data_IF_678734054943
#
_entry.id   IF_678734054943
#
_cell.length_a   1.000
_cell.length_b   1.000
_cell.length_c   1.000
_cell.angle_alpha   90.00
_cell.angle_beta   90.00
_cell.angle_gamma   90.00
#
_symmetry.space_group_name_H-M   'P 1'
#
loop_
_entity.id
_entity.type
_entity.pdbx_description
1 polymer ?
#
# COMPACT_ATOMS: atom_id res chain seq x y z
N UNK A 1 27.82 37.79 22.32
CA UNK A 1 26.18 37.35 21.68
C UNK A 1 26.09 36.85 20.05
N UNK A 2 26.93 35.99 19.54
CA UNK A 2 26.71 35.72 18.45
C UNK A 2 25.25 35.42 17.69
N UNK A 3 25.11 35.94 16.98
CA UNK A 3 23.81 35.52 16.12
C UNK A 3 23.68 34.14 15.30
N UNK A 4 22.71 33.26 15.64
CA UNK A 4 22.55 32.23 14.76
C UNK A 4 21.96 32.47 13.85
N UNK A 5 22.62 32.64 12.79
CA UNK A 5 22.03 32.71 11.23
C UNK A 5 20.97 31.67 11.08
N UNK A 6 19.22 31.74 10.34
CA UNK A 6 18.48 30.89 10.24
C UNK A 6 18.81 29.25 9.18
N UNK A 7 19.04 28.37 9.83
CA UNK A 7 19.42 27.38 8.69
C UNK A 7 18.84 27.78 7.31
N UNK A 8 19.07 27.35 6.07
CA UNK A 8 18.37 27.29 4.71
C UNK A 8 17.40 26.45 4.64
N UNK A 9 16.15 26.82 3.95
CA UNK A 9 15.54 25.78 3.46
C UNK A 9 15.56 24.39 2.94
N UNK A 10 14.85 23.56 3.09
CA UNK A 10 15.30 22.09 2.33
C UNK A 10 15.41 22.72 0.94
N UNK A 11 16.13 22.47 -0.24
CA UNK A 11 16.43 22.74 -1.16
C UNK A 11 15.74 21.44 -1.56
N UNK A 12 14.41 21.41 -2.32
CA UNK A 12 13.61 20.29 -2.88
C UNK A 12 14.08 19.93 -3.97
N UNK A 13 14.66 18.92 -3.60
CA UNK A 13 15.37 17.84 -4.54
C UNK A 13 14.36 16.73 -5.22
N UNK A 14 13.89 17.77 -6.67
CA UNK A 14 12.94 16.81 -7.50
C UNK A 14 13.12 15.49 -6.77
N UNK A 15 12.46 14.75 -6.56
CA UNK A 15 12.54 13.14 -6.44
C UNK A 15 13.30 12.18 -8.08
N UNK A 16 14.12 11.68 -7.53
CA UNK A 16 14.63 10.92 -8.82
C UNK A 16 13.17 10.34 -9.08
N UNK A 17 13.39 10.04 -11.08
CA UNK A 17 12.57 9.73 -11.40
C UNK A 17 12.14 8.16 -11.03
N UNK A 18 10.71 7.68 -11.38
CA UNK A 18 10.68 5.94 -10.58
C UNK A 18 11.81 5.60 -11.63
N UNK A 19 12.60 4.32 -10.74
CA UNK A 19 13.30 3.28 -11.66
C UNK A 19 12.49 2.55 -12.78
N UNK A 20 12.42 3.58 -13.96
CA UNK A 20 11.69 3.09 -15.03
C UNK A 20 12.57 2.43 -15.68
N UNK A 21 12.67 1.37 -15.73
CA UNK A 21 12.86 0.43 -17.08
C UNK A 21 11.19 0.71 -17.96
N UNK A 22 11.21 2.18 -18.62
CA UNK A 22 10.65 2.03 -19.75
C UNK A 22 11.09 1.20 -21.17
N UNK A 23 10.84 0.14 -21.05
CA UNK A 23 10.32 -0.37 -22.52
C UNK A 23 9.11 0.32 -22.98
N UNK A 24 9.11 0.94 -24.09
CA UNK A 24 8.14 2.39 -24.71
C UNK A 24 6.80 0.74 -24.85
N UNK A 25 5.58 0.97 -24.38
CA UNK A 25 4.49 0.47 -24.75
C UNK A 25 3.78 1.14 -25.97
N UNK A 26 3.71 0.03 -26.80
CA UNK A 26 3.59 0.13 -28.36
C UNK A 26 1.75 0.45 -28.24
N UNK A 27 1.16 1.29 -29.18
CA UNK A 27 0.14 2.08 -28.95
C UNK A 27 -0.92 0.29 -29.55
N UNK A 28 -1.97 -0.70 -29.20
CA UNK A 28 -2.64 -1.17 -29.39
C UNK A 28 -3.01 -2.66 -28.84
N UNK A 29 -3.86 -2.60 -27.52
CA UNK A 29 -4.22 -4.26 -27.69
C UNK A 29 -5.99 -3.75 -26.61
N UNK A 30 -7.06 -3.97 -26.91
CA UNK A 30 -8.29 -4.14 -26.40
C UNK A 30 -8.54 -4.19 -25.10
N UNK A 31 -9.25 -3.35 -24.24
CA UNK A 31 -10.27 -3.50 -23.65
C UNK A 31 -10.17 -4.85 -22.40
N UNK A 32 -9.18 -5.27 -22.11
CA UNK A 32 -9.23 -6.09 -20.73
C UNK A 32 -8.65 -5.31 -19.47
N UNK A 33 -10.12 -5.48 -18.80
CA UNK A 33 -9.63 -5.13 -17.48
C UNK A 33 -8.91 -5.93 -16.49
N UNK A 34 -7.50 -5.69 -16.18
CA UNK A 34 -6.55 -6.45 -15.61
C UNK A 34 -6.84 -6.24 -14.17
N UNK A 35 -6.88 -7.60 -13.59
CA UNK A 35 -6.82 -7.60 -11.95
C UNK A 35 -5.67 -7.40 -11.09
N UNK A 36 -5.50 -5.98 -11.05
CA UNK A 36 -3.81 -5.45 -10.32
C UNK A 36 -3.72 -5.38 -8.32
N UNK A 37 -2.90 -5.86 -7.90
CA UNK A 37 -2.96 -5.38 -6.65
C UNK A 37 -1.77 -4.75 -6.11
N UNK A 38 -2.12 -3.77 -5.71
CA UNK A 38 -0.52 -2.33 -4.92
C UNK A 38 -0.83 -3.01 -3.29
N UNK A 39 0.46 -2.27 -2.67
CA UNK A 39 1.38 -2.71 -2.11
C UNK A 39 1.25 -0.88 -1.57
N UNK A 40 0.43 -0.39 -0.77
CA UNK A 40 0.27 1.46 -0.30
C UNK A 40 0.82 2.09 1.06
N UNK A 41 2.45 2.12 0.67
CA UNK A 41 2.89 3.25 2.10
C UNK A 41 2.30 3.64 2.22
N UNK A 42 2.00 4.33 4.02
CA UNK A 42 0.93 5.09 4.70
C UNK A 42 1.84 6.06 4.24
N UNK A 43 2.51 6.10 4.66
CA UNK A 43 3.73 7.74 4.28
C UNK A 43 3.95 8.47 2.61
N UNK A 44 3.17 7.60 2.06
CA UNK A 44 4.13 7.69 0.47
C UNK A 44 2.97 8.55 -0.19
N UNK A 45 1.63 8.16 -0.28
CA UNK A 45 0.61 9.38 -1.07
C UNK A 45 -0.49 9.14 -0.26
N UNK A 46 -1.01 10.43 -0.30
CA UNK A 46 -2.42 10.58 0.72
C UNK A 46 -3.60 9.22 0.08
N UNK A 47 -3.86 8.67 1.21
CA UNK A 47 -4.99 7.49 0.34
C UNK A 47 -6.61 8.33 0.15
N UNK A 48 -6.39 9.72 0.78
CA UNK A 48 -7.66 10.03 1.19
C UNK A 48 -8.38 10.59 -0.50
N UNK A 49 -9.38 10.42 -0.76
CA UNK A 49 -10.33 11.12 -2.27
C UNK A 49 -9.80 9.57 -3.22
N UNK A 50 -8.79 9.13 -2.87
CA UNK A 50 -8.63 8.29 -4.38
C UNK A 50 -9.08 6.77 -3.84
N UNK A 51 -8.69 6.12 -2.51
CA UNK A 51 -9.39 4.69 -2.29
C UNK A 51 -10.59 4.96 -1.77
N UNK A 52 -11.39 3.67 -2.12
CA UNK A 52 -12.95 3.41 -1.41
C UNK A 52 -12.48 2.79 -0.70
N UNK A 53 -13.72 2.56 0.14
CA UNK A 53 -13.92 1.50 1.57
C UNK A 53 -13.73 0.04 1.23
N UNK A 54 -13.83 -0.08 0.51
CA UNK A 54 -13.30 -1.90 -0.20
C UNK A 54 -11.81 -1.87 -0.67
N UNK A 55 -10.97 -0.58 -0.06
CA UNK A 55 -10.12 -0.79 -0.64
C UNK A 55 -9.52 -0.81 -2.25
N UNK A 56 -10.77 -0.58 -3.18
CA UNK A 56 -10.09 0.06 -4.72
C UNK A 56 -10.14 1.07 -4.90
N UNK A 57 -9.36 1.63 -5.99
CA UNK A 57 -9.39 3.15 -6.38
C UNK A 57 -10.47 3.42 -7.10
N UNK A 58 -10.76 4.81 -7.21
CA UNK A 58 -11.82 5.64 -7.41
C UNK A 58 -12.00 5.63 -8.82
N UNK A 59 -10.72 5.96 -9.37
CA UNK A 59 -10.78 5.90 -10.98
C UNK A 59 -10.45 4.81 -11.80
N UNK A 60 -9.77 3.63 -11.01
CA UNK A 60 -9.66 2.59 -11.57
C UNK A 60 -9.99 1.43 -10.57
N UNK A 61 -11.18 0.65 -10.90
CA UNK A 61 -11.89 0.22 -9.84
C UNK A 61 -11.09 -1.52 -9.95
N UNK A 62 -10.35 -1.91 -11.06
CA UNK A 62 -9.55 -3.22 -11.39
C UNK A 62 -7.94 -2.92 -10.70
N UNK A 63 -8.41 -1.97 -9.69
CA UNK A 63 -7.05 -1.99 -8.67
C UNK A 63 -7.54 -1.82 -7.19
N UNK A 64 -6.96 -2.63 -6.65
CA UNK A 64 -7.28 -2.61 -5.53
C UNK A 64 -6.09 -2.40 -4.53
N UNK A 65 -5.98 -1.95 -3.55
CA UNK A 65 -4.75 -1.09 -2.62
C UNK A 65 -4.89 -1.45 -1.40
N UNK A 66 -3.55 -2.11 -1.03
CA UNK A 66 -3.37 -2.47 0.50
C UNK A 66 -2.64 -1.94 1.02
N UNK A 67 -2.59 -1.16 1.96
CA UNK A 67 -2.27 0.03 2.56
C UNK A 67 -1.20 -0.85 3.83
N UNK A 68 -0.03 -0.58 4.37
CA UNK A 68 0.90 -1.05 4.07
C UNK A 68 1.66 0.16 5.44
N UNK A 69 2.35 -0.21 6.88
CA UNK A 69 3.28 1.10 7.46
C UNK A 69 4.26 1.77 6.72
N UNK A 70 5.13 0.56 5.72
CA UNK A 70 5.50 1.33 4.83
C UNK A 70 6.27 0.02 3.74
N UNK A 71 6.76 1.07 2.80
CA UNK A 71 7.25 -0.15 1.22
C UNK A 71 8.24 -0.98 2.05
N UNK A 72 9.10 -0.82 2.59
CA UNK A 72 10.08 -1.65 3.37
C UNK A 72 9.76 -3.00 4.22
N UNK A 73 8.27 -2.94 4.91
CA UNK A 73 8.09 -3.70 5.51
C UNK A 73 7.36 -5.04 4.59
N UNK A 74 7.16 -4.77 3.08
CA UNK A 74 6.77 -5.51 2.22
C UNK A 74 8.18 -6.71 2.17
N UNK A 75 7.22 -7.99 1.58
CA UNK A 75 8.01 -9.48 1.23
C UNK A 75 7.75 -9.60 -0.12
N UNK A 76 8.72 -9.42 -0.72
CA UNK A 76 8.50 -9.72 -2.39
C UNK A 76 7.57 -11.21 -2.46
N UNK A 77 7.71 -12.18 -2.02
CA UNK A 77 6.53 -13.80 -1.65
C UNK A 77 5.04 -12.85 -1.76
N UNK A 78 5.01 -11.61 -0.90
CA UNK A 78 3.52 -11.61 -1.02
C UNK A 78 3.08 -10.93 -2.68
N UNK A 79 3.92 -10.19 -3.28
CA UNK A 79 3.72 -9.95 -4.90
C UNK A 79 3.79 -11.24 -5.43
N UNK A 80 4.40 -11.90 -5.13
CA UNK A 80 4.60 -13.20 -6.27
C UNK A 80 3.42 -14.25 -5.84
N UNK A 81 2.97 -14.37 -4.43
CA UNK A 81 1.16 -15.06 -3.75
C UNK A 81 0.18 -13.92 -4.78
N UNK A 82 0.46 -12.08 -4.80
CA UNK A 82 -0.75 -12.21 -5.30
C UNK A 82 -1.11 -12.47 -6.47
N UNK A 83 0.46 -12.40 -7.65
CA UNK A 83 0.13 -13.51 -9.23
C UNK A 83 -0.47 -14.37 -9.19
N UNK A 84 0.24 -15.56 -8.35
CA UNK A 84 -0.52 -16.50 -7.70
C UNK A 84 -1.85 -17.09 -7.64
N UNK A 85 -2.28 -16.13 -7.24
CA UNK A 85 -3.85 -15.70 -6.84
C UNK A 85 -4.45 -15.22 -7.95
N UNK A 86 -3.99 -15.06 -9.10
CA UNK A 86 -5.49 -14.37 -10.27
C UNK A 86 -4.83 -12.90 -10.71
N UNK A 87 -3.73 -12.34 -9.57
CA UNK A 87 -3.87 -11.08 -10.21
C UNK A 87 -2.96 -11.01 -11.41
N UNK A 88 -3.32 -10.44 -12.17
CA UNK A 88 -2.33 -10.05 -13.42
C UNK A 88 -1.40 -9.06 -13.33
N UNK A 89 -1.14 -8.07 -12.04
CA UNK A 89 -0.47 -7.04 -12.19
C UNK A 89 0.18 -6.95 -10.85
N UNK A 90 1.27 -6.74 -10.20
CA UNK A 90 0.81 -6.19 -8.78
C UNK A 90 2.49 -5.13 -8.67
N UNK A 91 1.97 -4.11 -7.48
CA UNK A 91 3.19 -3.32 -7.89
C UNK A 91 3.30 -2.81 -5.95
N UNK A 92 4.05 -2.14 -5.65
CA UNK A 92 4.36 -1.10 -4.41
C UNK A 92 4.54 0.04 -4.80
N UNK A 93 3.82 0.45 -3.84
CA UNK A 93 3.86 2.39 -3.79
C UNK A 93 4.97 2.62 -2.41
N UNK A 94 5.87 3.09 -2.35
CA UNK A 94 6.78 4.06 -1.80
C UNK A 94 6.97 5.54 -1.53
N UNK A 95 7.70 5.93 -0.96
CA UNK A 95 7.82 7.34 -0.96
C UNK A 95 9.35 7.00 -1.63
N UNK A 96 9.09 8.73 -2.40
CA UNK A 96 10.78 9.00 -3.31
C UNK A 96 11.47 8.93 -2.65
N UNK A 97 12.38 8.22 -3.48
CA UNK A 97 13.57 7.75 -3.41
C UNK A 97 14.54 8.41 -2.76
N UNK A 98 15.48 8.48 -1.51
CA UNK A 98 16.08 9.63 -1.04
C UNK A 98 15.22 10.36 0.56
N UNK A 99 13.71 10.27 -0.06
CA UNK A 99 13.13 10.65 0.79
C UNK A 99 12.24 9.83 1.41
N UNK A 100 12.74 9.04 2.13
CA UNK A 100 12.29 7.61 2.72
C UNK A 100 11.36 8.43 4.39
N UNK A 101 10.09 8.53 4.70
CA UNK A 101 9.62 8.94 6.32
C UNK A 101 10.43 7.26 7.10
N UNK A 102 10.86 6.49 6.70
CA UNK A 102 11.71 5.26 7.19
C UNK A 102 12.82 4.77 6.63
N UNK A 103 13.57 6.34 6.10
CA UNK A 103 15.26 6.34 6.13
C UNK A 103 15.29 5.63 4.98
N UNK A 104 15.30 3.99 5.17
CA UNK A 104 15.77 3.43 3.59
C UNK A 104 14.98 2.06 3.28
N UNK A 105 13.52 2.56 3.71
CA UNK A 105 12.64 1.64 3.25
C UNK A 105 12.05 1.62 1.73
N UNK A 106 11.95 2.59 1.35
CA UNK A 106 12.16 2.76 -0.18
C UNK A 106 13.31 1.94 -0.99
N UNK A 107 14.65 2.47 -0.70
CA UNK A 107 15.60 1.67 -1.49
C UNK A 107 15.87 0.18 -1.22
N UNK A 108 15.31 -0.46 0.22
CA UNK A 108 15.30 -1.73 0.46
C UNK A 108 14.37 -2.36 -0.51
N UNK A 109 13.01 -2.08 -0.67
CA UNK A 109 12.51 -2.43 -1.56
C UNK A 109 12.23 -2.47 -2.86
N UNK A 110 12.90 -1.42 -3.64
CA UNK A 110 13.41 -1.21 -4.52
C UNK A 110 14.83 -2.34 -5.16
N UNK A 111 15.65 -2.83 -4.32
CA UNK A 111 16.63 -3.66 -4.60
C UNK A 111 15.86 -5.06 -4.46
N UNK A 112 15.06 -5.73 -3.85
CA UNK A 112 14.14 -6.57 -3.39
C UNK A 112 13.50 -7.20 -4.60
N UNK A 113 12.90 -6.01 -4.83
CA UNK A 113 11.97 -6.36 -6.65
C UNK A 113 12.31 -6.51 -7.37
N UNK A 114 13.20 -5.44 -7.63
CA UNK A 114 14.29 -5.44 -8.74
C UNK A 114 15.04 -7.44 -8.63
N UNK A 115 15.43 -7.67 -7.52
CA UNK A 115 15.95 -8.79 -7.55
C UNK A 115 14.84 -9.66 -7.75
N UNK A 116 13.60 -10.12 -7.36
CA UNK A 116 12.57 -10.77 -7.51
C UNK A 116 12.25 -10.62 -9.01
N UNK A 117 12.34 -9.63 -9.99
CA UNK A 117 11.91 -9.59 -11.00
C UNK A 117 12.79 -10.45 -12.09
N UNK A 118 14.25 -10.15 -11.88
CA UNK A 118 15.49 -11.10 -11.99
C UNK A 118 14.94 -13.04 -12.08
N UNK A 119 14.28 -12.98 -11.04
CA UNK A 119 13.86 -14.53 -10.55
C UNK A 119 12.71 -15.38 -11.39
N UNK A 120 11.87 -13.70 -11.36
CA UNK A 120 10.60 -14.60 -12.50
C UNK A 120 10.52 -14.54 -13.87
N UNK A 121 11.64 -13.88 -14.28
CA UNK A 121 12.05 -13.82 -15.67
C UNK A 121 13.18 -15.34 -16.10
N UNK A 122 13.64 -15.82 -15.49
CA UNK A 122 14.02 -17.16 -14.76
C UNK A 122 13.17 -18.28 -15.32
N UNK A 123 11.84 -17.52 -14.74
CA UNK A 123 10.84 -18.92 -14.22
C UNK A 123 9.89 -18.23 -15.36
N UNK A 124 10.32 -17.95 -16.46
CA UNK A 124 9.49 -17.75 -17.80
C UNK A 124 8.13 -16.39 -17.42
N UNK A 125 8.10 -15.93 -16.41
CA UNK A 125 7.37 -14.98 -15.68
C UNK A 125 7.60 -13.58 -16.32
N UNK A 126 6.41 -12.86 -16.97
CA UNK A 126 7.03 -11.60 -17.45
C UNK A 126 6.78 -10.70 -16.15
N UNK A 127 8.51 -9.79 -15.96
CA UNK A 127 9.04 -9.09 -14.70
C UNK A 127 7.90 -8.11 -15.14
N UNK A 128 7.64 -7.32 -15.97
CA UNK A 128 6.50 -6.69 -16.11
C UNK A 128 4.83 -6.58 -15.76
N UNK A 129 4.81 -7.21 -14.65
CA UNK A 129 3.73 -8.07 -14.06
C UNK A 129 3.87 -7.21 -12.63
N UNK A 130 5.06 -6.98 -12.55
CA UNK A 130 5.45 -5.85 -11.25
C UNK A 130 6.13 -5.19 -11.35
N UNK A 131 5.62 -3.77 -10.65
CA UNK A 131 6.17 -2.91 -10.41
C UNK A 131 6.51 -2.11 -9.14
N UNK A 132 7.46 -1.14 -9.06
CA UNK A 132 7.85 -0.19 -8.00
C UNK A 132 7.60 1.49 -8.53
N UNK A 133 6.67 2.03 -7.68
CA UNK A 133 5.84 3.29 -8.20
C UNK A 133 6.44 4.21 -6.56
N UNK A 134 6.97 5.28 -7.52
CA UNK A 134 7.52 6.50 -6.13
C UNK A 134 7.00 7.97 -6.28
N UNK A 135 5.66 7.89 -5.34
CA UNK A 135 5.48 9.62 -4.86
C UNK A 135 4.87 9.99 -3.58
N UNK A 136 5.13 11.55 -3.20
CA UNK A 136 5.08 11.66 -2.20
C UNK A 136 3.63 12.13 -1.96
N UNK A 137 3.46 12.73 -0.65
CA UNK A 137 2.33 12.85 0.57
C UNK A 137 1.30 13.70 -1.19
N UNK A 138 1.83 14.61 -1.28
CA UNK A 138 0.96 15.57 -2.15
C UNK A 138 0.96 15.50 -3.92
N UNK A 139 1.53 13.87 -4.14
CA UNK A 139 1.48 13.79 -5.24
C UNK A 139 0.35 12.76 -6.19
N UNK A 140 -0.99 13.29 -5.73
CA UNK A 140 -2.12 12.21 -6.13
C UNK A 140 -2.18 11.77 -7.19
N UNK A 141 -2.20 13.05 -7.68
CA UNK A 141 -2.06 12.87 -9.46
C UNK A 141 -1.68 12.42 -10.36
N UNK A 142 -0.66 12.65 -9.82
CA UNK A 142 0.87 11.95 -10.75
C UNK A 142 0.98 10.16 -9.99
N UNK A 143 0.51 10.10 -9.05
CA UNK A 143 0.14 8.66 -8.92
C UNK A 143 -0.91 7.83 -9.28
N UNK A 144 -1.87 8.22 -9.20
CA UNK A 144 -3.38 7.74 -9.99
C UNK A 144 -2.73 7.43 -11.76
N UNK A 145 -2.16 8.49 -12.23
CA UNK A 145 -1.89 8.75 -13.96
C UNK A 145 -0.53 7.49 -13.82
N UNK A 146 0.42 7.18 -13.16
CA UNK A 146 1.19 6.23 -13.20
C UNK A 146 0.67 4.99 -12.87
N UNK A 147 -0.53 4.48 -11.94
CA UNK A 147 -1.28 3.53 -11.69
C UNK A 147 -1.87 2.79 -12.92
N UNK A 148 -2.42 4.13 -13.65
CA UNK A 148 -3.13 4.13 -14.93
C UNK A 148 -2.41 3.10 -16.13
N UNK A 149 -0.79 4.27 -16.20
CA UNK A 149 -0.12 3.73 -17.16
C UNK A 149 0.65 1.81 -16.69
N UNK A 150 0.87 1.91 -15.77
CA UNK A 150 1.20 0.08 -15.23
C UNK A 150 0.26 -0.67 -15.63
N UNK A 151 -1.32 -0.53 -15.15
CA UNK A 151 -2.46 -0.63 -15.56
C UNK A 151 -2.37 -1.28 -17.31
N UNK A 152 -2.09 -0.35 -18.17
CA UNK A 152 -2.44 -0.39 -19.02
C UNK A 152 -1.22 -1.18 -19.83
N UNK A 153 0.41 -0.98 -19.39
CA UNK A 153 0.76 -2.09 -19.50
C UNK A 153 0.72 -3.44 -19.53
N UNK A 154 0.49 -3.50 -18.39
CA UNK A 154 -0.35 -5.06 -17.94
C UNK A 154 -1.14 -5.58 -18.49
N UNK A 155 -2.33 -4.81 -19.31
CA UNK A 155 -3.19 -5.14 -19.99
C UNK A 155 -2.90 -5.66 -21.72
N UNK A 156 -1.59 -5.35 -21.98
CA UNK A 156 -1.08 -5.62 -23.28
C UNK A 156 0.09 -7.15 -22.95
N UNK A 157 0.18 -7.81 -22.10
CA UNK A 157 0.20 -8.52 -21.51
C UNK A 157 -0.38 -9.78 -21.82
N UNK A 158 -0.21 -10.87 -22.20
CA UNK A 158 -1.17 -12.66 -21.98
C UNK A 158 -1.61 -12.10 -21.02
N UNK A 159 -3.32 -13.04 -20.44
CA UNK A 159 -3.25 -13.28 -19.61
C UNK A 159 -2.79 -14.14 -18.73
N UNK A 160 -2.57 -13.74 -17.37
CA UNK A 160 -2.06 -14.56 -16.14
C UNK A 160 -2.88 -16.12 -16.35
N UNK A 161 -2.11 -17.27 -16.58
CA UNK A 161 -2.63 -18.41 -15.99
C UNK A 161 -3.91 -18.56 -14.80
N UNK A 162 -5.23 -19.31 -15.02
CA UNK A 162 -6.11 -19.12 -13.67
C UNK A 162 -5.56 -19.50 -12.48
N UNK A 163 -5.89 -19.03 -11.42
CA UNK A 163 -5.51 -19.00 -10.62
C UNK A 163 -5.85 -20.68 -10.12
N UNK A 164 -4.74 -21.65 -9.29
CA UNK A 164 -5.28 -23.07 -8.69
C UNK A 164 -6.36 -22.93 -8.08
N UNK A 165 -7.37 -23.89 -8.39
CA UNK A 165 -8.69 -23.96 -7.76
C UNK A 165 -9.05 -23.63 -5.98
N UNK A 166 -9.20 -22.54 -5.66
CA UNK A 166 -8.88 -22.44 -3.91
C UNK A 166 -10.02 -23.50 -3.50
N UNK A 167 -8.93 -24.16 -2.91
CA UNK A 167 -9.73 -24.62 -1.96
C UNK A 167 -10.78 -24.10 -1.12
N UNK A 168 -11.96 -24.58 -0.53
CA UNK A 168 -12.94 -23.25 -0.29
C UNK A 168 -12.53 -23.31 1.24
N UNK A 169 -11.69 -22.35 1.49
CA UNK A 169 -11.24 -21.91 2.39
C UNK A 169 -12.35 -21.73 3.89
N UNK A 170 -12.29 -22.27 4.84
CA UNK A 170 -13.36 -22.47 5.78
C UNK A 170 -13.52 -20.70 6.34
N UNK A 171 -14.92 -20.79 6.69
CA UNK A 171 -15.11 -19.11 7.00
C UNK A 171 -13.97 -19.10 8.13
N UNK A 172 -13.92 -17.81 8.02
CA UNK A 172 -12.84 -16.95 9.26
C UNK A 172 -14.39 -16.97 9.85
N UNK A 173 -14.37 -17.04 11.48
CA UNK A 173 -15.44 -17.27 12.13
C UNK A 173 -15.75 -15.60 12.40
N UNK A 174 -16.73 -14.85 11.38
CA UNK A 174 -17.13 -13.80 11.88
C UNK A 174 -17.15 -13.33 13.10
N UNK A 175 -16.58 -12.30 14.53
CA UNK A 175 -16.45 -12.16 15.15
C UNK A 175 -17.74 -12.22 15.97
N UNK A 176 -18.19 -13.34 16.51
CA UNK A 176 -19.50 -13.16 17.75
C UNK A 176 -19.07 -12.33 18.57
N UNK A 177 -19.56 -10.99 18.63
CA UNK A 177 -19.65 -10.31 19.32
C UNK A 177 -20.15 -10.74 20.78
N UNK A 178 -19.30 -11.15 21.50
CA UNK A 178 -19.28 -11.85 23.13
C UNK A 178 -19.82 -10.68 23.83
N UNK A 179 -20.98 -10.13 23.81
CA UNK A 179 -21.48 -9.16 25.03
C UNK A 179 -21.05 -9.87 26.28
N UNK A 180 -20.48 -8.86 27.21
CA UNK A 180 -19.15 -9.10 28.06
C UNK A 180 -20.36 -9.14 29.68
N UNK A 181 -20.67 -10.55 30.12
CA UNK A 181 -21.92 -10.37 31.29
C UNK A 181 -20.46 -9.60 32.34
N UNK A 182 -21.20 -8.87 32.61
CA UNK A 182 -20.49 -7.89 33.67
C UNK A 182 -21.03 -6.51 34.37
N UNK A 183 -22.10 -6.06 33.57
CA UNK A 183 -22.44 -4.65 34.40
C UNK A 183 -24.12 -4.98 35.20
N UNK A 184 -23.72 -5.11 36.39
CA UNK A 184 -24.48 -5.48 37.28
C UNK A 184 -25.08 -3.91 38.14
N UNK A 185 -26.06 -3.46 37.93
CA UNK A 185 -26.80 -2.52 39.15
C UNK A 185 -25.98 -2.02 40.24
N UNK A 186 -26.02 -0.42 39.86
CA UNK A 186 -26.19 0.46 41.23
C UNK A 186 -25.91 -0.13 42.58
N UNK A 187 -24.42 0.53 42.90
CA UNK A 187 -24.39 0.46 44.66
C UNK A 187 -24.16 2.10 45.52
N UNK A 188 -25.04 2.91 45.87
CA UNK A 188 -24.89 3.44 46.29
C UNK A 188 -23.97 4.14 47.01
N UNK A 189 -22.98 5.08 46.88
CA UNK A 189 -21.99 5.97 47.53
C UNK A 189 -22.61 6.62 48.95
N UNK A 190 -22.74 5.67 50.17
CA UNK A 190 -22.77 5.93 51.70
C UNK A 190 -21.67 7.17 51.60
N UNK A 191 -22.76 8.78 52.05
CA UNK A 191 -21.70 9.42 52.25
C UNK A 191 -21.07 9.64 53.50
N UNK A 192 -19.84 10.55 53.82
CA UNK A 192 -19.21 10.42 55.29
C UNK A 192 -20.07 11.48 56.53
N UNK A 193 -20.18 10.87 57.34
CA UNK A 193 -20.86 11.64 59.08
C UNK A 193 -19.81 12.78 59.00
N UNK A 194 -20.58 14.04 59.50
CA UNK A 194 -20.41 14.80 59.79
C UNK A 194 -20.26 14.90 61.71
N UNK A 195 -18.62 15.47 62.35
CA UNK A 195 -18.50 15.42 63.88
C UNK A 195 -18.96 16.38 64.53
N UNK A 196 -19.54 16.09 65.90
CA UNK A 196 -20.16 16.73 66.82
C UNK A 196 -19.20 17.96 67.43
N UNK A 197 -20.00 18.94 67.41
CA UNK A 197 -20.07 20.58 67.57
C UNK A 197 -19.67 20.33 69.17
N UNK A 198 -18.37 21.06 69.80
CA UNK A 198 -18.15 21.06 70.94
C UNK A 198 -19.02 22.14 71.64
N UNK A 199 -19.34 21.99 73.72
CA UNK A 199 -19.58 23.08 74.01
C UNK A 199 -19.64 22.30 75.21
#
# INVERSE_FOLDING_TARGET
MPELGSPPAPRSRSAPAPDVQARAAGPGAAARRPKIVGFLCDWAVSAEGIVREDGTMRDLPNVTLIKVPCSGFIRPSWLEFALKNGADGTFVCGCPLGDCFNRLGNNLIQDRVAQMRRRLERQKIQPDRVGTIYYGLHEQEQFVAAVREFSDRVAQLPAAPPPPARRPGGASPAQSAGRLPGEGADGAPSGPTPAPEES
#
